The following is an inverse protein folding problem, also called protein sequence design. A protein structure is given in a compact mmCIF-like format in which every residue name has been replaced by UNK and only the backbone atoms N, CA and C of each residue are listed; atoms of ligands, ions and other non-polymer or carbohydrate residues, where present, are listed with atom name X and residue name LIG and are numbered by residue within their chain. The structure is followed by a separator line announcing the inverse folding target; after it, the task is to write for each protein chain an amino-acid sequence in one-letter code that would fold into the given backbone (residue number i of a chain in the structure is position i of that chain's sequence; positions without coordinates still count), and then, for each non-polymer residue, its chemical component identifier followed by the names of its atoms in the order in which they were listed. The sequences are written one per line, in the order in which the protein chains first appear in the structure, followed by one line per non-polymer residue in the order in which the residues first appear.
data_IF_185073396423
#
_entry.id   IF_185073396423
#
_cell.length_a   1.000
_cell.length_b   1.000
_cell.length_c   1.000
_cell.angle_alpha   90.00
_cell.angle_beta   90.00
_cell.angle_gamma   90.00
#
_symmetry.space_group_name_H-M   'P 1'
#
loop_
_entity.id
_entity.type
_entity.pdbx_description
1 polymer ?
#
# COMPACT_ATOMS: atom_id res chain seq x y z
N UNK A 1 1.31 -47.02 59.78
CA UNK A 1 1.68 -45.92 59.28
C UNK A 1 2.21 -46.22 58.24
N UNK A 2 2.24 -46.17 57.44
CA UNK A 2 2.79 -45.73 55.94
C UNK A 2 1.77 -45.54 54.69
N UNK A 3 1.24 -44.10 54.27
CA UNK A 3 0.62 -43.85 53.50
C UNK A 3 1.36 -43.32 51.93
N UNK A 4 0.79 -44.03 50.95
CA UNK A 4 1.63 -43.91 49.89
C UNK A 4 0.70 -43.52 48.43
N UNK A 5 0.76 -41.56 48.56
CA UNK A 5 0.37 -40.76 47.92
C UNK A 5 0.18 -41.07 46.78
N UNK A 6 -0.35 -40.80 46.01
CA UNK A 6 -0.45 -40.58 44.62
C UNK A 6 -0.53 -39.18 44.24
N UNK A 7 -0.01 -38.71 43.01
CA UNK A 7 0.26 -37.29 42.33
C UNK A 7 -0.98 -36.74 41.65
N UNK A 8 -1.27 -36.10 41.65
CA UNK A 8 -2.35 -34.94 40.57
C UNK A 8 -1.75 -35.05 39.63
N UNK A 9 -2.51 -35.06 38.85
CA UNK A 9 -2.01 -34.11 37.22
C UNK A 9 -1.58 -35.32 36.21
N UNK A 10 -3.03 -35.65 35.18
CA UNK A 10 -3.06 -36.02 33.93
C UNK A 10 -4.06 -36.18 33.54
N UNK A 11 -4.75 -34.97 33.39
CA UNK A 11 -5.63 -34.45 31.94
C UNK A 11 -5.22 -34.15 30.84
N UNK A 12 -4.41 -34.95 30.02
CA UNK A 12 -4.82 -34.67 28.80
C UNK A 12 -5.30 -35.29 27.84
N UNK A 13 -5.79 -34.36 27.28
CA UNK A 13 -6.64 -34.82 25.70
C UNK A 13 -5.52 -35.04 24.76
N UNK A 14 -5.87 -36.39 24.44
CA UNK A 14 -4.54 -37.47 22.87
C UNK A 14 -5.19 -36.56 22.07
N UNK A 15 -4.33 -36.14 21.19
CA UNK A 15 -4.62 -36.00 19.57
C UNK A 15 -5.21 -37.42 18.65
N UNK A 16 -5.14 -38.65 19.56
CA UNK A 16 -5.60 -39.70 19.02
C UNK A 16 -6.97 -40.21 19.56
N UNK A 17 -7.39 -39.39 20.78
CA UNK A 17 -8.42 -39.34 21.19
C UNK A 17 -9.63 -38.69 20.37
N UNK A 18 -8.98 -37.57 19.75
CA UNK A 18 -9.38 -36.42 18.83
C UNK A 18 -9.32 -37.04 17.82
N UNK A 19 -8.88 -38.00 16.98
CA UNK A 19 -9.45 -38.56 15.58
C UNK A 19 -10.25 -39.28 15.85
N UNK A 20 -10.30 -39.87 17.25
CA UNK A 20 -11.29 -41.44 16.67
C UNK A 20 -12.76 -40.70 17.17
N UNK A 21 -12.44 -39.47 17.84
CA UNK A 21 -13.93 -38.70 18.17
C UNK A 21 -14.64 -38.21 16.35
N UNK A 22 -14.12 -38.03 15.85
CA UNK A 22 -14.62 -36.95 14.56
C UNK A 22 -15.41 -38.93 13.56
N UNK A 23 -15.18 -39.60 13.68
CA UNK A 23 -15.81 -40.58 12.74
C UNK A 23 -17.24 -41.14 13.09
N UNK A 24 -17.82 -40.23 14.19
CA UNK A 24 -19.19 -41.13 14.43
C UNK A 24 -20.52 -40.13 14.82
N UNK A 25 -20.14 -39.34 13.52
CA UNK A 25 -21.60 -37.73 13.74
C UNK A 25 -21.81 -37.83 11.93
N UNK A 26 -22.48 -39.09 11.49
CA UNK A 26 -23.29 -39.27 10.63
C UNK A 26 -24.91 -39.03 11.40
N UNK A 27 -25.37 -37.71 11.30
CA UNK A 27 -26.76 -37.22 11.65
C UNK A 27 -27.15 -36.17 11.71
N UNK A 28 -26.46 -35.01 11.36
CA UNK A 28 -26.96 -33.62 11.40
C UNK A 28 -27.62 -32.98 10.24
N UNK A 29 -27.81 -34.06 8.80
CA UNK A 29 -28.09 -33.21 7.39
C UNK A 29 -29.13 -32.93 7.56
N UNK A 30 -30.37 -33.62 8.47
CA UNK A 30 -31.71 -33.35 7.90
C UNK A 30 -31.99 -31.65 8.89
N UNK A 31 -31.59 -31.28 9.71
CA UNK A 31 -32.09 -29.73 9.95
C UNK A 31 -31.51 -28.54 9.28
N UNK A 32 -30.27 -28.59 8.64
CA UNK A 32 -29.73 -27.46 8.19
C UNK A 32 -30.52 -27.06 7.12
N UNK A 33 -31.76 -27.64 6.25
CA UNK A 33 -32.67 -26.72 5.68
C UNK A 33 -33.47 -26.14 6.17
N UNK A 34 -33.57 -26.26 7.21
CA UNK A 34 -34.81 -24.74 7.97
C UNK A 34 -34.19 -23.54 8.65
N UNK A 35 -32.84 -23.68 8.74
CA UNK A 35 -32.44 -22.47 8.66
C UNK A 35 -32.19 -21.24 7.85
N UNK A 36 -32.47 -21.61 6.81
CA UNK A 36 -32.52 -20.68 5.34
C UNK A 36 -33.76 -19.93 5.51
N UNK A 37 -34.90 -20.30 6.32
CA UNK A 37 -36.09 -19.55 6.15
C UNK A 37 -36.36 -19.11 7.82
N UNK A 38 -35.58 -18.59 8.05
CA UNK A 38 -35.42 -17.67 9.31
C UNK A 38 -36.52 -16.22 8.95
N UNK A 39 -37.37 -16.32 8.94
CA UNK A 39 -38.32 -14.41 8.76
C UNK A 39 -37.29 -13.87 10.04
N UNK A 40 -36.47 -12.93 9.83
CA UNK A 40 -35.93 -12.35 10.58
C UNK A 40 -34.33 -11.49 10.36
N UNK A 41 -34.26 -12.13 9.65
CA UNK A 41 -33.20 -10.96 9.25
C UNK A 41 -33.69 -10.10 8.06
N UNK A 42 -34.74 -9.43 8.43
CA UNK A 42 -35.19 -8.22 8.07
C UNK A 42 -33.70 -7.82 7.08
N UNK A 43 -34.09 -7.83 5.68
CA UNK A 43 -33.07 -6.78 4.84
C UNK A 43 -32.75 -5.49 4.97
N UNK A 44 -31.64 -5.15 6.03
CA UNK A 44 -31.29 -4.33 7.19
C UNK A 44 -32.15 -2.93 6.53
N UNK A 45 -33.08 -2.25 6.51
CA UNK A 45 -33.73 -1.30 6.43
C UNK A 45 -33.36 -0.13 5.64
N UNK A 46 -33.44 0.17 4.82
CA UNK A 46 -32.67 1.79 4.62
C UNK A 46 -33.33 2.66 5.66
N UNK A 47 -31.77 3.20 6.65
CA UNK A 47 -31.81 4.10 6.52
C UNK A 47 -31.27 5.26 5.65
N UNK A 48 -32.36 5.59 4.68
CA UNK A 48 -32.32 6.59 4.07
C UNK A 48 -33.09 7.60 4.71
N UNK A 49 -31.75 8.37 5.71
CA UNK A 49 -31.36 10.14 6.13
C UNK A 49 -31.13 10.59 4.67
N UNK A 50 -32.20 11.58 4.15
CA UNK A 50 -31.76 12.58 3.43
C UNK A 50 -30.45 13.14 3.35
N UNK A 51 -29.73 12.88 2.09
CA UNK A 51 -28.51 13.24 1.72
C UNK A 51 -27.64 12.64 2.00
N UNK A 52 -27.50 10.99 2.56
CA UNK A 52 -26.76 10.15 2.83
C UNK A 52 -26.83 9.13 1.92
N UNK A 53 -25.80 9.19 0.45
CA UNK A 53 -25.96 7.96 -0.46
C UNK A 53 -25.07 6.87 -0.11
N UNK A 54 -25.61 5.86 0.00
CA UNK A 54 -25.13 4.60 0.32
C UNK A 54 -24.20 4.36 -1.11
N UNK A 55 -23.18 3.46 -0.80
CA UNK A 55 -21.84 2.85 -1.70
C UNK A 55 -22.73 1.62 -1.90
N UNK A 56 -22.53 1.61 -3.40
CA UNK A 56 -22.93 -0.15 -3.56
C UNK A 56 -22.04 -1.12 -2.88
N UNK A 57 -22.20 -2.12 -2.72
CA UNK A 57 -21.52 -3.39 -1.87
C UNK A 57 -20.97 -3.45 -2.88
N UNK A 58 -20.34 -3.66 -3.99
CA UNK A 58 -19.78 -3.92 -5.54
C UNK A 58 -18.56 -2.89 -5.62
N UNK A 59 -18.21 -1.93 -5.10
CA UNK A 59 -17.72 -0.75 -5.36
C UNK A 59 -18.38 0.60 -5.99
N UNK A 60 -17.31 1.45 -6.13
CA UNK A 60 -17.42 2.75 -6.72
C UNK A 60 -16.52 2.57 -8.18
N UNK A 61 -17.31 2.28 -9.88
CA UNK A 61 -16.63 2.52 -10.89
C UNK A 61 -15.86 3.69 -10.90
N UNK A 62 -14.78 3.97 -11.59
CA UNK A 62 -13.77 5.61 -11.59
C UNK A 62 -12.79 5.08 -12.57
N UNK A 63 -12.17 5.93 -13.52
CA UNK A 63 -11.50 5.86 -13.89
C UNK A 63 -10.50 6.89 -13.44
N UNK A 64 -8.76 5.70 -13.20
CA UNK A 64 -8.00 7.07 -12.53
C UNK A 64 -6.68 7.06 -14.20
N UNK A 65 -6.36 8.64 -13.88
CA UNK A 65 -5.12 8.28 -14.97
C UNK A 65 -3.93 8.33 -14.82
N UNK A 66 -3.12 7.22 -15.16
CA UNK A 66 -1.75 6.46 -13.96
C UNK A 66 -0.76 6.70 -15.33
N UNK A 67 0.56 6.92 -15.06
CA UNK A 67 1.48 7.14 -16.13
C UNK A 67 1.13 7.31 -17.22
N UNK A 68 0.13 8.71 -17.33
CA UNK A 68 -0.44 8.92 -19.10
C UNK A 68 -1.38 8.13 -19.54
N UNK A 69 -1.84 6.77 -18.88
CA UNK A 69 -3.28 6.09 -19.46
C UNK A 69 -3.93 6.00 -18.66
N UNK A 70 -5.20 5.98 -19.23
CA UNK A 70 -6.46 5.63 -18.77
C UNK A 70 -6.84 4.72 -18.03
N UNK A 71 -7.35 4.22 -16.40
CA UNK A 71 -7.41 2.63 -16.35
C UNK A 71 -8.71 3.01 -15.01
N UNK A 72 -9.70 2.24 -16.21
CA UNK A 72 -11.07 1.75 -15.59
C UNK A 72 -10.33 1.20 -14.19
N UNK A 73 -11.37 1.25 -13.05
CA UNK A 73 -11.11 0.20 -12.02
C UNK A 73 -12.72 0.15 -11.09
N UNK A 74 -12.58 -0.14 -10.20
CA UNK A 74 -13.92 -0.65 -9.11
C UNK A 74 -13.28 -0.90 -7.68
N UNK A 75 -13.90 0.75 -6.91
CA UNK A 75 -13.06 0.72 -5.59
C UNK A 75 -13.78 0.53 -4.65
N UNK A 76 -13.32 0.67 -3.15
CA UNK A 76 -14.05 1.04 -2.39
C UNK A 76 -13.76 2.17 -1.99
N UNK A 77 -15.00 3.07 -1.24
CA UNK A 77 -14.40 3.84 -0.95
C UNK A 77 -13.43 4.63 0.22
N UNK A 78 -13.23 3.30 0.90
CA UNK A 78 -12.06 3.26 1.95
C UNK A 78 -11.04 3.09 1.23
N UNK A 79 -10.79 2.65 0.22
CA UNK A 79 -9.40 2.03 -0.58
C UNK A 79 -8.83 3.39 -0.89
N UNK A 80 -7.24 3.23 -0.49
CA UNK A 80 -6.40 4.21 -0.77
C UNK A 80 -5.77 4.04 -2.29
N UNK A 81 -5.51 5.66 -2.91
CA UNK A 81 -4.47 5.50 -3.70
C UNK A 81 -3.00 4.18 -3.95
N UNK A 82 -2.57 4.12 -2.86
CA UNK A 82 -1.55 3.38 -2.71
C UNK A 82 -2.35 1.38 -2.72
N UNK A 83 -2.94 1.57 -2.39
CA UNK A 83 -4.04 -0.19 -2.59
C UNK A 83 -4.06 -0.38 -3.48
N UNK A 84 -4.72 0.42 -4.54
CA UNK A 84 -5.56 0.58 -5.68
C UNK A 84 -3.76 0.29 -7.46
N UNK A 85 -3.09 1.16 -7.01
CA UNK A 85 -2.12 0.51 -7.91
C UNK A 85 -1.16 -0.16 -7.11
N UNK A 86 -0.99 -1.02 -6.58
CA UNK A 86 -0.01 -1.80 -6.39
C UNK A 86 -1.05 -2.98 -6.49
N UNK A 87 -2.41 -3.11 -6.09
CA UNK A 87 -3.27 -4.55 -5.99
C UNK A 87 -3.99 -5.00 -7.18
N UNK A 88 -4.67 -3.83 -7.65
CA UNK A 88 -5.45 -3.77 -8.94
C UNK A 88 -4.08 -3.53 -10.24
N UNK A 89 -3.69 -2.21 -10.20
CA UNK A 89 -3.03 -1.93 -11.47
C UNK A 89 -1.90 -2.61 -11.40
N UNK A 90 -1.35 -3.15 -10.78
CA UNK A 90 -0.07 -4.20 -10.52
C UNK A 90 1.14 -3.84 -10.43
N UNK A 91 1.03 -1.80 -10.32
CA UNK A 91 2.02 -0.96 -10.03
C UNK A 91 2.64 -0.50 -8.71
N UNK A 92 3.89 -1.94 -8.83
CA UNK A 92 4.20 -2.63 -7.28
C UNK A 92 5.44 -1.74 -6.80
N UNK A 93 5.86 -0.79 -8.22
CA UNK A 93 7.19 0.35 -7.54
C UNK A 93 6.88 1.27 -5.93
N UNK A 94 5.86 1.70 -6.35
CA UNK A 94 5.02 2.67 -5.05
C UNK A 94 4.77 1.30 -4.15
N UNK A 95 5.68 1.87 -2.91
CA UNK A 95 5.44 1.05 -1.64
C UNK A 95 5.09 1.05 -0.48
N UNK A 96 4.14 0.19 -0.16
CA UNK A 96 3.51 0.18 1.58
C UNK A 96 4.64 -0.56 2.63
N UNK A 97 5.13 0.94 3.63
CA UNK A 97 5.78 0.39 4.48
C UNK A 97 5.31 0.93 6.03
N UNK A 98 4.84 1.84 6.04
CA UNK A 98 4.03 2.12 7.19
C UNK A 98 2.51 2.77 7.29
N UNK A 99 2.16 2.42 6.18
CA UNK A 99 0.20 2.58 5.84
C UNK A 99 -0.15 4.01 6.68
N UNK A 100 0.88 5.17 6.93
CA UNK A 100 0.33 6.26 7.71
C UNK A 100 0.46 7.81 8.04
N UNK A 101 1.47 7.65 6.33
CA UNK A 101 1.97 8.84 5.94
C UNK A 101 3.46 9.23 6.85
N UNK A 102 4.30 8.29 7.79
CA UNK A 102 5.16 8.51 8.23
C UNK A 102 6.37 8.34 7.40
N UNK A 103 6.33 7.75 6.69
CA UNK A 103 7.91 7.20 5.92
C UNK A 103 8.22 7.44 4.37
N UNK A 104 7.24 8.40 3.54
CA UNK A 104 7.42 8.44 2.28
C UNK A 104 7.57 7.21 1.10
N UNK A 105 7.54 5.87 1.89
CA UNK A 105 7.65 4.51 0.49
C UNK A 105 6.72 4.97 -0.45
N UNK A 106 4.99 5.54 0.12
CA UNK A 106 4.26 5.41 -0.75
C UNK A 106 4.03 6.51 -1.59
N UNK A 107 5.31 7.34 -1.82
CA UNK A 107 5.24 9.31 -2.52
C UNK A 107 4.71 8.68 -3.93
N UNK A 108 3.72 9.03 -4.22
CA UNK A 108 3.39 9.58 -5.96
C UNK A 108 3.48 10.97 -5.94
N UNK A 109 3.45 11.27 -7.87
CA UNK A 109 3.20 12.40 -7.80
C UNK A 109 1.71 12.63 -8.34
N UNK A 110 0.66 13.78 -7.73
CA UNK A 110 0.07 13.89 -8.60
C UNK A 110 -0.30 15.65 -8.91
N UNK A 111 -0.63 15.38 -10.26
CA UNK A 111 -0.53 16.71 -10.80
C UNK A 111 0.58 17.49 -10.55
N UNK A 112 2.17 16.68 -10.89
CA UNK A 112 3.56 17.39 -10.96
C UNK A 112 3.70 17.22 -9.13
N UNK A 113 2.95 17.34 -8.02
CA UNK A 113 3.30 17.31 -6.24
C UNK A 113 3.38 16.33 -5.84
N UNK A 114 4.37 16.01 -5.31
CA UNK A 114 4.78 14.59 -4.73
C UNK A 114 3.14 14.66 -3.09
N UNK A 115 2.95 13.30 -3.27
CA UNK A 115 1.58 12.94 -2.57
C UNK A 115 2.24 12.02 -1.19
N UNK A 116 1.89 11.90 -0.36
CA UNK A 116 1.61 10.17 0.36
C UNK A 116 0.49 9.22 -0.21
N UNK A 117 0.56 8.49 -1.20
CA UNK A 117 -0.48 7.60 -1.45
C UNK A 117 -1.49 6.76 -0.79
N UNK A 118 -0.92 6.14 0.48
CA UNK A 118 -1.88 5.59 1.55
C UNK A 118 -2.47 6.91 2.18
N UNK A 119 -2.75 8.33 2.27
CA UNK A 119 -3.24 9.42 2.85
C UNK A 119 -4.09 9.65 1.91
N UNK A 120 -4.70 9.35 0.61
CA UNK A 120 -5.27 9.66 -0.15
C UNK A 120 -6.58 8.29 -1.02
N UNK A 121 -7.12 8.56 -1.25
CA UNK A 121 -8.03 8.09 -1.56
C UNK A 121 -8.49 7.90 -3.28
N UNK A 122 -8.98 6.29 -3.54
CA UNK A 122 -8.73 6.44 -4.97
C UNK A 122 -9.89 7.40 -5.38
N UNK A 123 -10.80 6.94 -5.15
CA UNK A 123 -12.22 7.81 -5.36
C UNK A 123 -12.08 9.38 -5.63
N UNK A 124 -10.91 9.91 -4.79
CA UNK A 124 -10.64 11.45 -4.76
C UNK A 124 -9.29 11.61 -5.80
N UNK A 125 -8.43 10.56 -6.17
CA UNK A 125 -7.78 10.71 -7.29
C UNK A 125 -8.12 10.70 -8.52
N UNK A 126 -9.54 10.27 -8.43
CA UNK A 126 -10.53 10.48 -10.19
C UNK A 126 -9.98 11.83 -10.78
N UNK A 127 -9.70 12.31 -11.77
CA UNK A 127 -9.49 13.50 -12.63
C UNK A 127 -8.19 14.08 -12.22
N UNK A 128 -7.15 13.76 -11.68
CA UNK A 128 -6.34 13.72 -11.72
C UNK A 128 -5.07 13.41 -12.04
N UNK A 129 -3.87 13.77 -12.94
CA UNK A 129 -2.72 12.19 -12.96
C UNK A 129 -1.70 12.26 -12.46
N UNK A 130 -2.33 11.15 -12.02
CA UNK A 130 -1.23 9.97 -11.41
C UNK A 130 -0.10 10.01 -11.61
N UNK A 131 1.20 9.91 -11.79
CA UNK A 131 2.75 9.54 -12.08
C UNK A 131 3.62 9.30 -10.91
N UNK A 132 3.74 7.22 -10.99
CA UNK A 132 4.69 6.38 -9.81
C UNK A 132 5.87 6.60 -10.48
N UNK A 133 6.81 5.53 -10.12
CA UNK A 133 8.01 5.60 -10.34
C UNK A 133 8.43 5.08 -11.62
N UNK A 134 7.53 3.91 -11.89
CA UNK A 134 7.24 3.56 -13.27
C UNK A 134 7.03 4.06 -14.68
N UNK A 135 5.89 5.40 -13.93
CA UNK A 135 5.80 6.53 -14.86
C UNK A 135 7.00 7.38 -15.36
N UNK A 136 7.72 7.17 -14.43
CA UNK A 136 9.07 8.25 -14.56
C UNK A 136 9.97 7.62 -16.24
N UNK A 137 10.08 6.58 -16.68
CA UNK A 137 11.11 6.04 -17.22
C UNK A 137 9.92 6.66 -18.75
N UNK A 138 10.35 7.03 -19.77
CA UNK A 138 10.30 7.44 -21.09
C UNK A 138 11.30 7.02 -22.38
N UNK A 139 10.06 6.62 -23.18
CA UNK A 139 11.41 6.00 -24.75
C UNK A 139 12.40 4.96 -24.31
N UNK A 140 12.29 4.08 -23.03
CA UNK A 140 13.12 2.71 -22.55
C UNK A 140 14.15 3.52 -21.55
N UNK A 141 14.03 5.29 -21.38
CA UNK A 141 15.28 5.85 -21.17
C UNK A 141 15.25 6.29 -19.22
N UNK A 142 15.71 6.11 -18.70
CA UNK A 142 15.44 6.23 -17.29
C UNK A 142 15.33 7.94 -17.28
N UNK A 143 14.89 8.05 -16.22
CA UNK A 143 14.71 9.56 -15.60
C UNK A 143 16.34 10.13 -15.08
N UNK A 144 16.74 11.47 -15.27
CA UNK A 144 18.01 11.60 -14.74
C UNK A 144 18.03 11.39 -13.52
N UNK A 145 16.88 11.43 -12.29
CA UNK A 145 16.96 11.25 -11.10
C UNK A 145 17.41 9.81 -10.78
N UNK A 146 16.41 9.31 -11.71
CA UNK A 146 16.32 7.46 -11.66
C UNK A 146 18.30 6.62 -12.20
N UNK A 147 18.40 8.03 -12.99
CA UNK A 147 19.98 7.37 -13.67
C UNK A 147 21.04 7.81 -12.68
N UNK A 148 20.82 9.16 -11.85
CA UNK A 148 21.85 9.52 -11.11
C UNK A 148 22.34 8.73 -9.70
N UNK A 149 20.55 8.13 -9.10
CA UNK A 149 20.77 7.24 -8.07
C UNK A 149 21.57 5.64 -8.29
N UNK A 150 21.37 5.45 -9.68
CA UNK A 150 22.53 4.22 -10.34
C UNK A 150 23.48 4.49 -10.42
N UNK A 151 24.05 5.50 -10.66
CA UNK A 151 25.41 5.85 -10.77
C UNK A 151 25.86 6.14 -9.14
N UNK A 152 25.63 6.71 -8.45
CA UNK A 152 25.93 7.27 -6.88
C UNK A 152 25.80 6.05 -6.35
N UNK A 153 25.14 4.91 -6.67
CA UNK A 153 24.90 3.80 -5.87
C UNK A 153 24.11 3.98 -4.53
N UNK A 154 23.12 4.99 -4.56
CA UNK A 154 21.79 5.55 -3.20
C UNK A 154 21.16 4.29 -3.59
N UNK A 155 21.25 3.57 -3.49
CA UNK A 155 20.43 2.06 -3.64
C UNK A 155 21.20 1.17 -2.29
N UNK A 156 20.53 0.17 -1.34
CA UNK A 156 20.67 -0.93 -0.75
C UNK A 156 19.67 -1.61 -1.12
N UNK A 157 18.87 -1.85 -0.10
CA UNK A 157 17.98 -3.06 -0.11
C UNK A 157 17.31 -2.57 -1.22
N UNK A 158 16.75 -1.36 -1.52
CA UNK A 158 15.73 -0.37 -2.36
C UNK A 158 14.55 -0.01 -2.00
N UNK A 159 14.34 -0.47 -1.06
CA UNK A 159 12.89 -0.81 -0.54
C UNK A 159 12.28 0.98 -0.20
N UNK A 160 12.67 1.70 -0.03
CA UNK A 160 12.72 3.25 0.03
C UNK A 160 12.87 4.23 -1.39
N UNK A 161 13.60 3.32 -2.01
CA UNK A 161 14.33 4.18 -3.22
C UNK A 161 12.74 4.74 -4.05
N UNK A 162 11.94 3.67 -4.88
CA UNK A 162 10.75 4.33 -5.37
C UNK A 162 9.99 5.87 -4.84
N UNK A 163 9.77 5.84 -3.50
CA UNK A 163 9.38 7.43 -2.94
C UNK A 163 10.59 8.03 -2.91
N UNK A 164 11.67 8.09 -2.79
CA UNK A 164 12.95 8.93 -2.71
C UNK A 164 13.22 9.48 -4.24
N UNK A 165 13.12 8.76 -5.34
CA UNK A 165 12.74 9.02 -6.57
C UNK A 165 12.02 9.74 -7.11
N UNK A 166 10.77 9.38 -6.89
CA UNK A 166 9.59 10.36 -7.01
C UNK A 166 9.63 11.93 -6.32
N UNK A 167 9.58 11.80 -5.01
CA UNK A 167 10.01 12.62 -4.47
C UNK A 167 11.18 14.02 -4.70
N UNK A 168 12.30 13.09 -5.19
CA UNK A 168 13.33 14.19 -5.70
C UNK A 168 12.82 14.58 -7.05
N UNK A 169 12.67 14.16 -7.85
CA UNK A 169 12.14 14.85 -9.39
C UNK A 169 11.16 15.73 -8.92
N UNK A 170 9.63 15.09 -7.92
CA UNK A 170 9.15 16.66 -7.62
C UNK A 170 10.08 18.07 -7.02
N UNK A 171 11.22 17.86 -6.25
CA UNK A 171 11.67 18.78 -5.58
C UNK A 171 12.60 19.83 -6.56
N UNK A 172 13.31 18.49 -7.66
CA UNK A 172 13.95 18.99 -8.89
C UNK A 172 13.42 19.79 -10.07
N UNK A 173 11.53 19.58 -10.14
CA UNK A 173 10.52 20.11 -11.09
C UNK A 173 10.98 21.65 -10.10
N UNK A 174 10.46 21.67 -9.17
CA UNK A 174 10.01 22.74 -8.04
C UNK A 174 11.96 23.44 -8.12
N UNK A 175 13.02 23.15 -8.07
CA UNK A 175 14.10 23.50 -7.51
C UNK A 175 15.06 23.17 -8.37
N UNK A 176 15.30 23.31 -9.87
CA UNK A 176 16.19 22.58 -10.64
C UNK A 176 17.60 22.55 -10.34
N UNK A 177 18.15 23.67 -9.60
CA UNK A 177 19.39 23.93 -9.24
C UNK A 177 19.45 23.71 -7.28
N UNK A 178 18.58 22.84 -6.55
CA UNK A 178 18.34 22.62 -5.72
C UNK A 178 19.66 22.90 -4.90
N UNK A 179 19.71 23.51 -3.17
CA UNK A 179 20.86 23.84 -2.43
C UNK A 179 21.02 22.20 -1.49
N UNK A 180 21.90 21.90 -1.04
CA UNK A 180 22.43 21.05 -0.18
C UNK A 180 20.95 21.21 0.75
N UNK A 181 20.65 22.21 1.41
CA UNK A 181 19.80 22.43 2.59
C UNK A 181 18.35 22.39 1.70
N UNK A 182 18.37 22.39 0.78
CA UNK A 182 17.00 22.04 0.32
C UNK A 182 16.37 20.56 -0.12
N UNK A 183 17.44 19.89 -0.79
CA UNK A 183 17.34 18.77 -0.89
C UNK A 183 17.37 17.76 0.21
N UNK A 184 17.86 18.29 1.92
CA UNK A 184 17.63 17.56 3.31
C UNK A 184 16.04 17.80 3.89
N UNK A 185 15.65 19.13 2.98
CA UNK A 185 14.49 19.82 3.97
C UNK A 185 13.41 18.74 2.77
N UNK A 186 13.96 18.79 1.57
CA UNK A 186 12.56 18.69 0.52
C UNK A 186 12.84 16.81 0.47
N UNK A 187 13.41 16.39 1.17
CA UNK A 187 13.03 14.58 1.52
C UNK A 187 13.65 13.91 3.06
N UNK A 188 12.92 15.16 3.50
CA UNK A 188 12.93 14.96 5.27
C UNK A 188 11.51 14.42 5.56
N UNK A 189 10.60 13.60 4.18
CA UNK A 189 9.40 12.97 4.39
C UNK A 189 9.65 11.51 4.11
N UNK A 190 10.98 11.23 3.37
CA UNK A 190 11.36 9.77 3.58
C UNK A 190 12.57 9.21 4.32
N UNK A 191 12.07 8.10 4.42
CA UNK A 191 13.25 7.40 5.22
C UNK A 191 13.49 6.27 4.88
N UNK A 192 14.57 5.84 5.19
CA UNK A 192 15.83 4.66 4.59
C UNK A 192 16.34 4.28 6.04
N UNK A 193 16.28 3.19 6.25
CA UNK A 193 16.73 2.16 7.58
C UNK A 193 18.08 2.02 6.96
N UNK A 194 18.28 1.37 6.09
CA UNK A 194 19.43 1.38 5.83
C UNK A 194 21.03 2.45 5.37
N UNK A 195 20.04 3.46 5.80
CA UNK A 195 20.52 4.66 5.85
C UNK A 195 21.84 5.17 4.89
N UNK A 196 21.27 5.02 3.42
CA UNK A 196 22.04 5.53 2.21
C UNK A 196 21.53 6.79 1.86
N UNK A 197 21.67 7.91 3.14
CA UNK A 197 21.41 8.82 3.08
C UNK A 197 22.22 10.34 2.12
N UNK A 198 23.68 9.68 2.78
CA UNK A 198 24.63 10.37 2.33
C UNK A 198 24.24 10.31 0.33
N UNK A 199 24.28 8.74 -0.34
CA UNK A 199 24.29 8.67 -1.89
C UNK A 199 23.21 9.11 -2.47
N UNK A 200 22.27 8.84 -0.89
CA UNK A 200 20.40 10.00 -2.04
C UNK A 200 20.86 11.54 -2.42
N UNK A 201 21.46 12.13 -1.40
CA UNK A 201 21.88 13.44 -1.27
C UNK A 201 22.74 13.97 -2.29
N UNK A 202 23.40 13.09 -2.87
CA UNK A 202 24.98 12.82 -3.68
C UNK A 202 24.03 12.87 -5.39
N UNK A 203 23.37 12.18 -5.33
CA UNK A 203 22.55 11.56 -6.41
C UNK A 203 21.53 12.47 -6.83
N UNK A 204 20.78 13.12 -5.95
CA UNK A 204 20.09 14.42 -6.16
C UNK A 204 20.53 15.72 -6.47
N UNK A 205 22.13 15.79 -5.86
CA UNK A 205 22.55 16.71 -6.22
C UNK A 205 23.38 16.78 -7.76
N UNK A 206 23.87 15.35 -8.38
CA UNK A 206 24.08 14.97 -9.43
C UNK A 206 23.11 15.29 -10.57
N UNK A 207 22.36 14.99 -10.40
CA UNK A 207 20.67 15.02 -11.21
C UNK A 207 20.28 16.64 -11.17
N UNK A 208 20.83 17.23 -10.09
CA UNK A 208 20.70 19.03 -10.22
C UNK A 208 21.44 19.84 -11.12
N UNK A 209 23.02 18.87 -11.10
CA UNK A 209 23.94 20.03 -12.02
C UNK A 209 23.45 19.51 -13.47
N UNK A 210 22.63 18.89 -13.89
CA UNK A 210 22.12 17.87 -15.19
C UNK A 210 22.85 16.66 -15.63
N UNK A 211 23.53 16.07 -15.02
CA UNK A 211 24.36 14.65 -14.72
C UNK A 211 25.31 14.78 -15.37
N UNK A 212 26.51 13.77 -15.32
CA UNK A 212 27.54 14.21 -16.19
C UNK A 212 27.38 12.90 -17.28
N UNK A 213 26.68 13.98 -18.11
CA UNK A 213 26.28 12.98 -19.55
C UNK A 213 26.47 14.13 -20.65
#
# INVERSE_FOLDING_TARGET
MKQKQSRPGETGFSRRGFLKGVGGAVGAAAVVSRVLEAPGLARADEITREGIRRVPAEGLEITLHVNGQERPVTVRPDQTLLEVLREQLGLTGTKEICDRGACGGCTVLLDGRSINSCLMLAVDAAGHEVRTVEGLVQDGRLDPVQQAFVDSDACQCGYCIPGFVVRSRALLDEFPNATPQQIRDGLAGNICRCAAYARIFEAVQTAAAGGNG
#
